data_IF_376566367272
#
_entry.id   IF_376566367272
#
_cell.length_a   1.000
_cell.length_b   1.000
_cell.length_c   1.000
_cell.angle_alpha   90.00
_cell.angle_beta   90.00
_cell.angle_gamma   90.00
#
_symmetry.space_group_name_H-M   'P 1'
#
loop_
_entity.id
_entity.type
_entity.pdbx_description
1 polymer ?
#
# COMPACT_ATOMS: atom_id res chain seq x y z
N UNK A 1 11.67 -3.15 2.51
CA UNK A 1 11.34 -2.16 3.40
C UNK A 1 11.26 -2.62 4.60
N UNK A 2 10.15 -3.14 5.02
CA UNK A 2 10.00 -3.64 6.47
C UNK A 2 11.42 -4.25 7.22
N UNK A 3 11.64 -5.71 6.62
CA UNK A 3 12.66 -6.31 6.77
C UNK A 3 14.19 -4.87 7.54
N UNK A 4 14.46 -4.23 6.78
CA UNK A 4 15.26 -3.15 6.96
C UNK A 4 14.84 -1.98 7.93
N UNK A 5 13.21 -1.70 8.12
CA UNK A 5 13.16 -1.06 9.25
C UNK A 5 13.38 -2.03 10.53
N UNK A 6 12.66 -3.04 10.63
CA UNK A 6 13.13 -4.10 11.60
C UNK A 6 14.67 -3.94 12.37
N UNK A 7 15.71 -3.82 11.25
CA UNK A 7 16.97 -4.02 11.55
C UNK A 7 17.64 -2.31 12.27
N UNK A 8 16.92 -0.87 11.63
CA UNK A 8 17.37 -0.50 11.92
C UNK A 8 16.85 0.58 12.79
N UNK A 9 15.63 -0.24 13.49
CA UNK A 9 14.58 0.03 14.71
C UNK A 9 14.76 -0.23 15.59
N UNK A 10 14.42 -1.16 15.47
CA UNK A 10 14.34 -2.70 16.90
C UNK A 10 15.54 -3.41 16.72
N UNK A 11 16.62 -3.57 16.30
CA UNK A 11 17.77 -4.27 16.33
C UNK A 11 17.28 -5.64 16.37
N UNK A 12 16.85 -5.88 15.58
CA UNK A 12 15.61 -7.35 15.63
C UNK A 12 15.64 -8.23 13.91
N UNK A 13 15.73 -9.25 14.26
CA UNK A 13 15.12 -10.23 12.61
C UNK A 13 13.98 -10.73 12.39
N UNK A 14 12.85 -10.44 12.47
CA UNK A 14 11.98 -11.38 12.34
C UNK A 14 11.55 -12.26 11.11
N UNK A 15 10.60 -12.82 10.98
CA UNK A 15 10.38 -14.11 9.92
C UNK A 15 8.75 -13.21 9.21
N UNK A 16 8.22 -11.96 9.57
CA UNK A 16 7.47 -10.96 9.42
C UNK A 16 7.58 -10.40 7.54
N UNK A 17 8.83 -10.35 7.05
CA UNK A 17 8.97 -9.77 5.58
C UNK A 17 9.20 -11.38 4.66
N UNK A 18 8.93 -12.47 5.34
CA UNK A 18 8.95 -13.74 3.96
C UNK A 18 8.24 -13.48 2.90
N UNK A 19 7.28 -12.77 2.62
CA UNK A 19 6.76 -12.74 1.76
C UNK A 19 7.29 -11.37 0.74
N UNK A 20 7.99 -10.10 1.46
CA UNK A 20 8.23 -9.58 1.06
C UNK A 20 9.66 -9.72 -0.17
N UNK A 21 10.29 -10.63 0.84
CA UNK A 21 11.85 -11.05 -0.33
C UNK A 21 11.29 -12.26 -1.08
N UNK A 22 10.30 -13.03 -0.96
CA UNK A 22 9.88 -14.13 -2.26
C UNK A 22 9.54 -12.91 -3.07
N UNK A 23 8.83 -12.07 -3.17
CA UNK A 23 8.10 -11.21 -4.17
C UNK A 23 9.21 -10.44 -4.86
N UNK A 24 9.88 -9.95 -4.03
CA UNK A 24 11.32 -9.30 -4.79
C UNK A 24 12.06 -10.08 -5.39
N UNK A 25 12.53 -11.00 -4.95
CA UNK A 25 12.95 -11.63 -5.46
C UNK A 25 12.87 -12.57 -6.98
N UNK A 26 11.23 -13.00 -6.55
CA UNK A 26 10.82 -12.70 -8.17
C UNK A 26 10.92 -12.30 -8.91
N UNK A 27 10.59 -10.78 -8.93
CA UNK A 27 10.80 -9.58 -9.20
C UNK A 27 12.06 -9.31 -10.16
N UNK A 28 12.90 -9.82 -9.53
CA UNK A 28 14.69 -9.03 -9.62
C UNK A 28 15.15 -10.49 -11.03
N UNK A 29 14.29 -12.05 -10.19
CA UNK A 29 14.25 -12.99 -11.50
C UNK A 29 13.79 -12.65 -12.88
N UNK A 30 12.98 -11.76 -12.73
CA UNK A 30 12.24 -11.43 -13.94
C UNK A 30 12.67 -10.75 -14.87
N UNK A 31 13.66 -9.68 -14.17
CA UNK A 31 14.28 -8.51 -14.54
C UNK A 31 15.66 -9.04 -15.53
N UNK A 32 16.13 -10.29 -14.64
CA UNK A 32 17.45 -10.45 -15.17
C UNK A 32 17.45 -11.45 -16.00
N UNK A 33 16.15 -12.53 -15.75
CA UNK A 33 16.15 -13.62 -16.69
C UNK A 33 15.29 -13.66 -17.76
N UNK A 34 14.20 -12.44 -17.91
CA UNK A 34 13.46 -12.39 -18.61
C UNK A 34 13.59 -11.06 -19.69
N UNK A 35 13.57 -10.19 -18.91
CA UNK A 35 13.19 -8.76 -19.43
C UNK A 35 14.67 -8.25 -19.82
N UNK A 36 15.81 -8.59 -19.78
CA UNK A 36 16.87 -8.57 -19.99
C UNK A 36 17.48 -7.49 -19.77
N UNK A 37 16.81 -6.86 -17.98
CA UNK A 37 17.10 -4.97 -17.60
C UNK A 37 18.36 -5.11 -17.00
N UNK A 38 19.45 -6.24 -17.43
CA UNK A 38 21.26 -6.32 -17.03
C UNK A 38 22.19 -5.88 -18.08
N UNK A 39 23.27 -5.15 -18.19
CA UNK A 39 23.89 -4.91 -18.84
C UNK A 39 24.91 -6.00 -19.12
N UNK A 40 25.34 -6.52 -18.22
CA UNK A 40 26.24 -7.90 -17.95
C UNK A 40 25.72 -9.12 -18.96
N UNK A 41 24.12 -9.05 -19.18
CA UNK A 41 23.68 -10.40 -19.93
C UNK A 41 23.23 -10.20 -21.56
N UNK A 42 23.25 -8.53 -21.65
CA UNK A 42 22.47 -7.64 -22.38
C UNK A 42 20.87 -8.28 -22.58
N UNK A 43 19.88 -8.08 -23.86
CA UNK A 43 18.76 -8.31 -24.23
C UNK A 43 18.57 -9.89 -24.26
N UNK A 44 18.45 -10.36 -23.62
CA UNK A 44 18.50 -11.96 -24.09
C UNK A 44 17.27 -12.67 -22.74
N UNK A 45 16.45 -13.77 -23.45
CA UNK A 45 15.47 -14.78 -22.53
C UNK A 45 16.41 -15.69 -21.85
N UNK A 46 16.85 -16.04 -20.79
CA UNK A 46 17.56 -17.44 -19.98
C UNK A 46 16.34 -18.16 -19.56
N UNK A 47 14.89 -17.70 -19.36
CA UNK A 47 14.27 -19.00 -18.89
C UNK A 47 13.08 -19.11 -19.43
N UNK A 48 12.24 -19.60 -19.81
CA UNK A 48 11.40 -20.01 -20.54
C UNK A 48 9.91 -20.28 -19.64
N UNK A 49 9.08 -19.70 -20.01
CA UNK A 49 7.64 -19.80 -18.70
C UNK A 49 7.47 -21.30 -18.87
N UNK A 50 7.09 -21.61 -17.56
CA UNK A 50 6.46 -22.83 -17.77
C UNK A 50 4.82 -23.20 -18.04
N UNK A 51 4.28 -22.14 -18.42
CA UNK A 51 3.33 -21.81 -19.09
C UNK A 51 3.67 -21.95 -20.68
N UNK A 52 4.43 -21.89 -21.53
CA UNK A 52 4.29 -21.97 -22.77
C UNK A 52 4.13 -23.24 -23.56
N UNK A 53 3.88 -23.98 -23.13
CA UNK A 53 3.78 -25.69 -23.11
C UNK A 53 2.70 -25.85 -23.65
N UNK A 54 2.14 -25.16 -25.45
CA UNK A 54 1.44 -25.35 -26.22
C UNK A 54 0.99 -26.81 -26.14
N UNK A 55 -0.43 -27.41 -26.44
CA UNK A 55 -0.85 -28.49 -27.08
C UNK A 55 0.27 -29.37 -27.35
N UNK A 56 0.68 -28.96 -27.82
CA UNK A 56 1.93 -30.02 -29.29
C UNK A 56 3.25 -29.63 -29.30
N UNK A 57 3.75 -29.10 -28.63
CA UNK A 57 4.94 -28.68 -28.27
C UNK A 57 6.03 -29.09 -27.28
N UNK A 58 6.64 -29.76 -27.44
CA UNK A 58 7.71 -30.28 -26.49
C UNK A 58 8.34 -28.90 -25.92
N UNK A 59 8.14 -29.37 -24.67
CA UNK A 59 9.02 -28.10 -24.01
C UNK A 59 10.41 -28.40 -23.74
N UNK A 60 11.12 -27.74 -24.51
CA UNK A 60 12.48 -27.52 -25.12
C UNK A 60 13.08 -26.39 -23.92
N UNK A 61 13.20 -27.39 -22.29
CA UNK A 61 13.36 -26.18 -21.50
C UNK A 61 14.72 -26.22 -22.37
N UNK A 62 15.30 -24.45 -22.33
CA UNK A 62 16.22 -24.29 -22.71
C UNK A 62 17.23 -24.48 -21.84
N UNK A 63 18.37 -25.68 -21.60
CA UNK A 63 19.65 -25.92 -20.87
C UNK A 63 20.53 -24.07 -21.29
N UNK A 64 20.57 -23.89 -20.11
CA UNK A 64 21.49 -22.49 -19.67
C UNK A 64 22.88 -23.15 -19.47
N UNK A 65 23.73 -22.75 -19.69
CA UNK A 65 24.70 -23.07 -19.14
C UNK A 65 25.13 -22.70 -17.86
N UNK A 66 25.70 -23.80 -16.86
CA UNK A 66 26.46 -23.94 -15.42
C UNK A 66 27.01 -22.13 -14.71
N UNK A 67 27.95 -21.61 -16.08
CA UNK A 67 28.54 -20.40 -15.95
C UNK A 67 26.96 -19.01 -16.71
N UNK A 68 26.38 -19.36 -17.27
CA UNK A 68 25.29 -18.29 -17.68
C UNK A 68 24.30 -18.41 -16.22
N UNK A 69 24.22 -19.43 -15.68
CA UNK A 69 23.00 -19.61 -14.21
C UNK A 69 23.77 -18.87 -13.34
N UNK A 70 25.18 -18.82 -13.21
CA UNK A 70 26.19 -18.28 -11.94
C UNK A 70 25.99 -16.97 -12.75
N UNK A 71 26.22 -15.99 -13.90
CA UNK A 71 25.86 -15.24 -14.12
C UNK A 71 24.61 -14.48 -13.57
N UNK A 72 23.81 -15.28 -13.79
CA UNK A 72 21.79 -14.62 -13.87
C UNK A 72 21.87 -14.96 -12.16
N UNK A 73 22.52 -15.71 -11.33
CA UNK A 73 22.14 -15.42 -9.81
C UNK A 73 22.90 -14.39 -9.45
N UNK A 74 24.35 -14.28 -9.69
CA UNK A 74 25.23 -12.97 -9.32
C UNK A 74 24.17 -11.37 -9.72
N UNK A 75 23.55 -11.13 -11.16
CA UNK A 75 22.83 -9.85 -11.44
C UNK A 75 21.52 -9.97 -10.68
N UNK A 76 21.03 -11.43 -9.98
CA UNK A 76 19.34 -11.15 -9.17
C UNK A 76 20.33 -10.50 -7.83
N UNK A 77 21.30 -11.07 -7.43
CA UNK A 77 22.03 -10.98 -6.03
C UNK A 77 22.48 -9.60 -6.03
N UNK A 78 22.86 -8.80 -7.10
CA UNK A 78 23.52 -7.64 -6.89
C UNK A 78 22.11 -6.51 -7.21
N UNK A 79 21.13 -6.84 -8.00
CA UNK A 79 19.63 -5.80 -8.04
C UNK A 79 19.30 -6.13 -6.30
N UNK A 80 18.96 -7.30 -6.22
CA UNK A 80 18.52 -6.85 -4.49
C UNK A 80 19.58 -6.22 -3.18
N UNK A 81 20.64 -6.57 -3.41
CA UNK A 81 21.90 -5.97 -2.75
C UNK A 81 21.39 -4.21 -2.84
N UNK A 82 21.23 -4.13 -4.48
CA UNK A 82 21.56 -2.50 -4.52
C UNK A 82 19.86 -1.93 -4.01
N UNK A 83 18.94 -2.49 -3.83
CA UNK A 83 17.93 -2.31 -3.69
C UNK A 83 17.66 -2.30 -2.15
N UNK A 84 18.35 -3.54 -1.29
CA UNK A 84 18.43 -3.03 -0.06
C UNK A 84 19.55 -2.32 0.66
N UNK A 85 20.16 -1.87 0.14
CA UNK A 85 21.30 -1.09 0.52
C UNK A 85 20.55 0.76 0.27
N UNK A 86 19.39 0.65 -0.99
CA UNK A 86 18.85 1.98 -1.09
C UNK A 86 17.79 2.41 -0.12
N UNK A 87 16.96 1.22 0.21
CA UNK A 87 16.00 1.09 1.02
C UNK A 87 16.70 1.52 2.49
N UNK A 88 17.94 1.31 3.08
CA UNK A 88 18.44 1.45 4.70
C UNK A 88 18.80 2.82 4.36
N UNK A 89 19.30 3.07 2.92
CA UNK A 89 19.61 4.56 2.84
C UNK A 89 17.92 5.47 2.93
N UNK A 90 17.50 5.41 2.60
CA UNK A 90 16.40 6.40 2.44
C UNK A 90 15.45 6.42 3.58
N UNK A 91 15.57 5.06 4.59
CA UNK A 91 15.18 5.04 6.09
C UNK A 91 15.88 5.73 6.84
N UNK A 92 17.10 5.77 6.68
CA UNK A 92 18.28 6.73 7.65
C UNK A 92 17.86 7.86 7.37
N UNK A 93 18.13 8.41 6.40
CA UNK A 93 17.49 10.13 5.63
C UNK A 93 16.55 10.12 6.04
N UNK A 94 15.33 9.55 6.53
CA UNK A 94 14.26 9.81 6.66
C UNK A 94 13.67 9.76 8.36
N UNK A 95 14.81 9.58 8.92
CA UNK A 95 14.38 8.55 10.05
C UNK A 95 13.28 9.46 10.96
N UNK A 96 13.43 10.67 11.04
CA UNK A 96 12.50 11.42 11.99
C UNK A 96 11.03 11.37 11.17
N UNK A 97 11.27 11.34 10.03
CA UNK A 97 9.35 11.06 9.21
C UNK A 97 8.85 9.92 10.09
N UNK A 98 9.73 8.50 9.92
CA UNK A 98 9.45 7.00 10.07
C UNK A 98 9.07 6.87 11.54
N UNK A 99 9.79 7.56 12.70
CA UNK A 99 9.46 7.78 14.23
C UNK A 99 8.42 8.95 14.25
N UNK A 100 8.07 9.74 13.82
CA UNK A 100 7.14 10.42 13.83
C UNK A 100 5.60 9.61 13.59
N UNK A 101 5.77 8.96 12.14
CA UNK A 101 4.72 7.93 11.88
C UNK A 101 4.23 6.77 12.62
N UNK A 102 5.54 6.39 13.35
CA UNK A 102 5.55 5.38 14.21
C UNK A 102 4.78 5.91 15.61
N UNK A 103 5.05 7.45 16.04
CA UNK A 103 4.38 7.87 17.31
C UNK A 103 2.81 8.06 17.38
N UNK A 104 2.38 8.16 15.85
CA UNK A 104 1.17 8.28 15.40
C UNK A 104 0.23 7.45 15.25
N UNK A 105 1.18 6.42 15.02
CA UNK A 105 0.22 4.83 14.58
C UNK A 105 0.09 4.55 16.50
N UNK A 106 0.84 4.25 16.63
CA UNK A 106 0.78 4.10 18.46
C UNK A 106 -0.05 4.96 18.66
N UNK A 107 -0.61 5.96 18.90
CA UNK A 107 -1.71 7.14 19.28
C UNK A 107 -3.37 6.20 18.38
N UNK A 108 -2.94 6.43 17.09
CA UNK A 108 -4.27 6.50 16.38
C UNK A 108 -4.62 4.96 15.80
N UNK A 109 -3.39 4.12 15.69
CA UNK A 109 -3.80 2.78 15.22
C UNK A 109 -4.17 2.85 13.48
N UNK A 110 -4.69 3.88 12.89
CA UNK A 110 -4.32 3.89 11.60
C UNK A 110 -4.01 5.59 11.16
N UNK A 111 -3.29 5.46 10.27
CA UNK A 111 -3.17 7.36 9.55
C UNK A 111 -3.49 7.15 8.38
N UNK A 112 -4.33 8.11 8.12
CA UNK A 112 -4.73 8.57 6.31
C UNK A 112 -3.26 9.44 5.57
N UNK A 113 -3.87 9.63 4.04
CA UNK A 113 -3.05 9.94 3.39
C UNK A 113 -2.49 11.41 3.97
N UNK A 114 -3.50 12.05 3.78
CA UNK A 114 -3.52 13.44 5.05
C UNK A 114 -2.18 13.86 6.08
N UNK A 115 -2.00 13.04 6.88
CA UNK A 115 -1.76 12.72 7.93
C UNK A 115 -0.15 12.41 7.91
N UNK A 116 0.07 11.24 6.63
CA UNK A 116 1.24 11.28 6.24
C UNK A 116 1.95 12.26 5.29
N UNK A 117 1.08 12.75 4.85
CA UNK A 117 1.59 14.23 3.95
C UNK A 117 1.68 15.21 4.64
N UNK A 118 1.37 15.46 5.70
CA UNK A 118 1.66 16.36 6.57
C UNK A 118 3.28 16.02 7.44
N UNK A 119 3.11 15.20 7.69
CA UNK A 119 4.94 14.18 8.83
C UNK A 119 6.15 14.39 7.11
N UNK A 120 5.85 13.88 5.80
CA UNK A 120 6.54 13.73 4.95
C UNK A 120 7.10 15.24 4.80
N UNK A 121 6.38 16.73 4.97
CA UNK A 121 6.50 18.23 4.42
C UNK A 121 7.38 18.91 6.14
N UNK A 122 7.66 18.08 7.07
CA UNK A 122 7.72 18.08 8.53
C UNK A 122 7.11 18.57 9.17
N UNK A 123 6.05 18.81 8.95
CA UNK A 123 4.84 18.82 9.92
C UNK A 123 4.33 18.03 11.17
N UNK A 124 3.34 18.56 12.04
CA UNK A 124 2.99 17.10 12.70
C UNK A 124 1.54 16.70 12.14
N UNK A 125 1.09 15.63 12.27
CA UNK A 125 0.01 14.83 11.82
C UNK A 125 -1.26 15.99 12.30
N UNK A 126 -2.17 15.88 11.13
CA UNK A 126 -3.29 16.26 12.16
C UNK A 126 -4.13 15.36 12.39
N UNK A 127 -5.18 15.67 13.70
CA UNK A 127 -6.21 14.52 14.44
C UNK A 127 -6.34 14.06 12.85
N UNK A 128 -7.10 12.43 13.48
CA UNK A 128 -7.83 11.41 13.13
C UNK A 128 -9.07 12.31 12.90
N UNK A 129 -9.84 12.11 11.59
CA UNK A 129 -11.39 12.59 10.74
C UNK A 129 -12.15 11.41 11.97
N UNK A 130 -13.10 11.97 12.49
CA UNK A 130 -13.94 10.71 13.12
C UNK A 130 -14.63 9.88 12.14
N UNK A 131 -14.84 8.88 12.00
CA UNK A 131 -15.98 8.00 11.13
C UNK A 131 -16.73 9.26 11.12
N UNK A 132 -17.45 9.74 9.66
CA UNK A 132 -18.78 10.02 10.04
C UNK A 132 -19.50 9.59 10.17
N UNK A 133 -20.18 8.89 11.22
CA UNK A 133 -21.37 8.61 11.65
C UNK A 133 -22.55 9.04 10.96
N UNK A 134 -23.30 8.61 9.93
CA UNK A 134 -24.37 9.16 9.04
C UNK A 134 -24.97 9.76 9.89
N UNK A 135 -25.31 11.09 9.80
CA UNK A 135 -26.20 12.05 10.09
C UNK A 135 -27.36 11.21 9.34
N UNK A 136 -28.03 10.69 10.28
CA UNK A 136 -29.46 10.56 10.62
C UNK A 136 -30.54 11.74 10.39
N UNK A 137 -31.15 12.76 9.51
CA UNK A 137 -31.79 13.41 9.52
C UNK A 137 -33.62 13.11 9.49
N UNK A 138 -33.36 13.01 11.48
CA UNK A 138 -34.56 12.98 11.96
C UNK A 138 -34.92 14.23 13.11
N UNK A 139 -35.82 14.80 12.61
CA UNK A 139 -36.37 15.94 13.83
C UNK A 139 -35.63 17.59 13.34
N UNK A 140 -36.25 18.28 13.41
CA UNK A 140 -37.37 18.50 12.66
C UNK A 140 -38.07 19.85 12.06
N UNK A 141 -38.79 20.23 11.51
CA UNK A 141 -39.32 21.98 11.09
C UNK A 141 -41.11 21.40 10.48
N UNK A 142 -41.95 22.18 11.47
CA UNK A 142 -43.19 21.90 11.26
C UNK A 142 -43.17 22.72 10.19
N UNK A 143 -44.62 22.53 9.73
CA UNK A 143 -45.41 23.18 9.03
C UNK A 143 -47.13 22.85 9.04
N UNK A 144 -47.59 23.77 9.89
CA UNK A 144 -48.95 24.02 10.19
C UNK A 144 -49.66 24.57 9.06
N UNK A 145 -50.38 23.49 8.36
CA UNK A 145 -51.44 23.21 7.42
C UNK A 145 -52.99 23.95 7.89
N UNK A 146 -53.51 25.11 7.47
CA UNK A 146 -53.97 26.30 7.64
C UNK A 146 -55.44 25.41 7.37
N UNK A 147 -56.34 25.80 8.24
CA UNK A 147 -57.64 25.18 7.78
C UNK A 147 -58.92 26.05 8.46
N UNK A 148 -59.54 26.41 6.56
CA UNK A 148 -60.74 27.06 6.66
C UNK A 148 -61.42 26.58 7.23
N UNK A 149 -62.36 27.51 8.18
CA UNK A 149 -63.72 27.61 8.89
C UNK A 149 -64.70 27.84 7.65
N UNK A 150 -65.96 27.37 7.37
CA UNK A 150 -66.75 26.81 6.63
C UNK A 150 -68.16 27.04 7.61
N UNK A 151 -68.83 28.11 7.56
CA UNK A 151 -70.40 28.59 8.29
C UNK A 151 -71.31 28.51 9.29
N UNK A 152 -71.61 29.63 9.59
CA UNK A 152 -72.29 29.71 10.87
C UNK A 152 -73.93 29.94 10.62
N UNK A 153 -75.01 29.27 11.25
CA UNK A 153 -75.33 30.95 12.09
C UNK A 153 -75.79 30.57 13.64
N UNK A 154 -74.97 31.68 14.42
CA UNK A 154 -76.32 32.58 15.21
C UNK A 154 -77.27 32.49 16.62
N UNK A 155 -77.05 33.41 17.31
CA UNK A 155 -76.90 33.05 18.87
C UNK A 155 -78.90 33.29 19.86
N UNK A 156 -78.81 32.61 20.56
CA UNK A 156 -79.79 32.46 21.79
C UNK A 156 -79.08 32.67 23.44
N UNK A 157 -79.49 33.80 23.68
CA UNK A 157 -79.15 34.13 25.60
C UNK A 157 -80.00 33.87 26.51
N UNK A 158 -79.77 33.06 27.98
CA UNK A 158 -80.70 34.25 28.63
C UNK A 158 -79.59 34.32 30.19
N UNK A 159 -79.68 35.45 30.63
CA UNK A 159 -79.60 35.84 31.92
C UNK A 159 -79.65 34.59 32.97
#
# INVERSE_FOLDING_TARGET
>A
GGRVAEELFLNLISTGASDDFNKATQTARAMVARFGMTDALGPMVYVDDENDGGPFGRGFTRTISEATQQKVDAEIRRVLDEQYGLARRLLEENRDKVEAMTAALMEWETIDADQINDIMEGRPPRSPKSPAVGSDPSSGGGSSAEVKPGNAPAPASPV
#
